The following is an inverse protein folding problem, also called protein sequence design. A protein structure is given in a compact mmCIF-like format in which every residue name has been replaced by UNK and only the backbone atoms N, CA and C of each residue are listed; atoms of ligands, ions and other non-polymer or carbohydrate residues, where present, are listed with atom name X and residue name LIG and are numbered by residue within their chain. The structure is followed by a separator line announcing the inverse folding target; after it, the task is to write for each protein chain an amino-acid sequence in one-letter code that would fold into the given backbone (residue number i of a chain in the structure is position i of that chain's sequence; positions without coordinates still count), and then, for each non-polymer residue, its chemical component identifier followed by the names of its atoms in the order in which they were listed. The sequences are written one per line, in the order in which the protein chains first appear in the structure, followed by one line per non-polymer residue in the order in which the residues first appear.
data_IF_905479765610
#
_entry.id   IF_905479765610
#
_cell.length_a   1.000
_cell.length_b   1.000
_cell.length_c   1.000
_cell.angle_alpha   90.00
_cell.angle_beta   90.00
_cell.angle_gamma   90.00
#
_symmetry.space_group_name_H-M   'P 1'
#
loop_
_entity.id
_entity.type
_entity.pdbx_description
1 polymer ?
#
# COMPACT_ATOMS: atom_id res chain seq x y z
N UNK A 1 60.96 9.59 -7.65
CA UNK A 1 59.97 10.85 -7.91
C UNK A 1 59.07 10.21 -7.54
N UNK A 2 58.07 9.99 -6.56
CA UNK A 2 57.06 8.94 -6.21
C UNK A 2 55.98 9.15 -7.06
N UNK A 3 55.48 8.08 -8.00
CA UNK A 3 53.88 8.52 -8.84
C UNK A 3 53.09 7.15 -8.28
N UNK A 4 52.32 7.00 -7.01
CA UNK A 4 51.09 5.62 -6.92
C UNK A 4 50.09 6.06 -7.37
N UNK A 5 49.92 6.06 -8.16
CA UNK A 5 48.27 6.08 -8.56
C UNK A 5 47.70 4.89 -8.03
N UNK A 6 46.56 5.19 -7.15
CA UNK A 6 45.50 4.47 -6.58
C UNK A 6 44.58 4.06 -7.67
N UNK A 7 44.73 2.91 -8.08
CA UNK A 7 43.16 2.12 -8.34
C UNK A 7 42.35 2.01 -7.51
N UNK A 8 41.62 2.59 -6.34
CA UNK A 8 40.54 2.56 -5.74
C UNK A 8 39.46 2.59 -5.96
N UNK A 9 38.18 1.43 -6.04
CA UNK A 9 36.80 1.04 -5.64
C UNK A 9 35.74 2.04 -6.67
N UNK A 10 35.52 1.70 -7.99
CA UNK A 10 34.33 0.99 -8.57
C UNK A 10 33.77 0.56 -8.75
N UNK A 11 33.52 -0.83 -7.75
CA UNK A 11 32.81 -1.87 -8.25
C UNK A 11 31.46 -1.76 -7.02
N UNK A 12 31.94 -1.04 -5.76
CA UNK A 12 30.98 -1.32 -4.64
C UNK A 12 29.68 -0.47 -4.96
N UNK A 13 29.47 0.50 -6.00
CA UNK A 13 28.14 1.17 -6.23
C UNK A 13 26.87 0.06 -6.69
N UNK A 14 27.16 -0.62 -7.67
CA UNK A 14 26.83 -1.73 -8.45
C UNK A 14 26.35 -2.75 -7.58
N UNK A 15 26.73 -3.59 -7.25
CA UNK A 15 26.04 -5.01 -6.26
C UNK A 15 25.53 -4.47 -5.38
N UNK A 16 25.05 -3.29 -4.42
CA UNK A 16 24.00 -2.62 -4.08
C UNK A 16 22.66 -2.02 -4.99
N UNK A 17 22.54 -2.10 -5.78
CA UNK A 17 21.64 -1.56 -6.62
C UNK A 17 20.83 -3.28 -6.77
N UNK A 18 21.50 -4.47 -6.68
CA UNK A 18 20.76 -5.78 -6.36
C UNK A 18 20.04 -6.53 -5.17
N UNK A 19 20.80 -5.25 -3.84
CA UNK A 19 20.17 -5.92 -3.18
C UNK A 19 18.43 -5.38 -2.57
N UNK A 20 17.67 -4.39 -3.24
CA UNK A 20 16.19 -5.41 -2.75
C UNK A 20 15.55 -4.70 -4.30
N UNK A 21 15.04 -5.66 -4.61
CA UNK A 21 13.99 -5.49 -5.88
C UNK A 21 12.86 -5.32 -4.87
N UNK A 22 12.39 -4.58 -3.91
CA UNK A 22 11.42 -4.32 -3.27
C UNK A 22 10.31 -4.97 -3.97
N UNK A 23 9.74 -6.45 -3.97
CA UNK A 23 8.55 -6.65 -4.48
C UNK A 23 7.47 -5.65 -4.02
N UNK A 24 7.05 -5.03 -5.30
CA UNK A 24 5.86 -3.92 -5.25
C UNK A 24 4.65 -4.02 -4.90
N UNK A 25 4.04 -5.27 -4.74
CA UNK A 25 2.92 -5.98 -4.74
C UNK A 25 3.04 -6.32 -3.18
N UNK A 26 1.35 -5.80 -2.69
CA UNK A 26 1.31 -6.40 -1.18
C UNK A 26 -0.59 -6.17 -1.56
N UNK A 27 -0.89 -6.15 0.07
CA UNK A 27 -2.55 -6.76 -0.22
C UNK A 27 -2.90 -6.17 1.32
N UNK A 28 -4.13 -5.31 1.63
CA UNK A 28 -4.98 -5.48 2.50
C UNK A 28 -5.48 -6.89 3.06
N UNK A 29 -5.58 -6.80 4.26
CA UNK A 29 -5.82 -7.84 4.93
C UNK A 29 -5.88 -7.83 6.23
N UNK A 30 -7.23 -8.77 7.00
CA UNK A 30 -6.89 -8.95 8.19
C UNK A 30 -7.71 -10.41 8.80
N UNK A 31 -7.95 -10.72 10.05
CA UNK A 31 -7.97 -12.07 10.81
C UNK A 31 -9.14 -12.61 9.99
N UNK A 32 -9.18 -13.97 10.09
CA UNK A 32 -10.54 -14.73 9.65
C UNK A 32 -10.59 -14.94 11.31
N UNK A 33 -11.59 -15.65 11.39
CA UNK A 33 -12.24 -15.91 12.24
C UNK A 33 -11.17 -17.59 13.35
N UNK A 34 -10.55 -18.03 12.75
CA UNK A 34 -9.39 -19.12 12.35
C UNK A 34 -8.47 -18.74 12.91
N UNK A 35 -7.66 -17.32 12.45
CA UNK A 35 -6.50 -17.04 12.34
C UNK A 35 -5.71 -16.96 11.85
N UNK A 36 -6.00 -17.99 10.30
CA UNK A 36 -5.18 -18.33 9.13
C UNK A 36 -5.18 -17.79 8.27
N UNK A 37 -5.62 -16.40 8.19
CA UNK A 37 -4.78 -15.17 6.73
C UNK A 37 -3.24 -15.15 7.00
N UNK A 38 -2.55 -14.88 8.29
CA UNK A 38 -1.20 -15.11 8.14
C UNK A 38 -0.54 -16.17 7.40
N UNK A 39 -0.86 -17.53 7.75
CA UNK A 39 -0.37 -18.59 6.70
C UNK A 39 -1.06 -18.72 5.02
N UNK A 40 -2.13 -17.47 4.76
CA UNK A 40 -2.57 -17.37 3.50
C UNK A 40 -1.19 -16.26 2.73
N UNK A 41 -0.95 -15.22 3.53
CA UNK A 41 -0.22 -14.10 3.40
C UNK A 41 1.45 -14.74 3.03
N UNK A 42 1.98 -15.57 3.84
CA UNK A 42 3.29 -15.75 3.74
C UNK A 42 3.26 -17.32 2.76
N UNK A 43 1.72 -17.51 2.46
CA UNK A 43 1.74 -18.41 1.18
C UNK A 43 1.68 -17.72 -0.32
N UNK A 44 1.68 -17.04 -0.64
CA UNK A 44 1.59 -15.95 -1.60
C UNK A 44 3.35 -16.03 -2.27
N UNK A 45 3.13 -16.58 -3.73
CA UNK A 45 4.37 -16.29 -4.59
C UNK A 45 4.82 -14.74 -4.61
N UNK A 46 5.89 -14.01 -4.49
CA UNK A 46 5.95 -12.78 -4.74
C UNK A 46 5.57 -11.84 -4.29
N UNK A 47 4.88 -12.26 -2.89
CA UNK A 47 4.16 -11.04 -2.02
C UNK A 47 5.01 -10.35 -1.33
N UNK A 48 5.47 -8.77 -1.36
CA UNK A 48 6.23 -8.06 -0.80
C UNK A 48 5.67 -7.51 0.47
N UNK A 49 4.93 -7.17 0.75
CA UNK A 49 3.79 -6.41 2.00
C UNK A 49 2.61 -6.66 2.09
N UNK A 50 2.30 -6.70 3.25
CA UNK A 50 0.74 -6.26 3.56
C UNK A 50 0.91 -5.51 4.71
N UNK A 51 -0.87 -4.99 4.88
CA UNK A 51 -0.99 -4.30 5.77
C UNK A 51 -2.40 -4.82 6.81
N UNK A 52 -2.62 -3.86 7.74
CA UNK A 52 -3.98 -4.30 8.34
C UNK A 52 -4.77 -3.12 8.61
N UNK A 53 -4.59 -2.00 8.40
CA UNK A 53 -5.22 -0.63 8.61
C UNK A 53 -5.33 -0.55 10.50
N UNK A 54 -3.86 -1.36 10.39
CA UNK A 54 -3.89 -1.14 12.51
C UNK A 54 -2.33 -0.79 12.64
N UNK A 55 -1.78 -0.54 13.91
CA UNK A 55 -0.45 -0.92 13.91
C UNK A 55 -0.09 -1.94 14.33
N UNK A 56 -0.76 -2.60 14.65
CA UNK A 56 -0.49 -4.26 14.99
C UNK A 56 -0.52 -5.47 13.73
N UNK A 57 0.21 -6.30 13.47
CA UNK A 57 0.28 -7.25 12.40
C UNK A 57 -0.76 -8.12 12.93
N UNK A 58 -0.93 -9.01 11.62
CA UNK A 58 -1.94 -10.41 11.81
C UNK A 58 -1.70 -11.60 12.87
N UNK A 59 -2.64 -11.39 13.70
CA UNK A 59 -2.37 -12.53 14.78
C UNK A 59 -2.12 -13.91 13.86
N UNK A 60 -1.44 -14.85 15.08
CA UNK A 60 -1.53 -16.29 14.53
C UNK A 60 -1.50 -17.48 15.88
N UNK A 61 -2.47 -18.27 15.69
CA UNK A 61 -2.09 -19.67 16.72
C UNK A 61 -0.70 -20.03 16.28
N UNK A 62 -0.04 -20.14 17.19
CA UNK A 62 1.59 -20.54 17.72
C UNK A 62 2.29 -20.14 16.38
N UNK A 63 4.01 -20.56 16.33
CA UNK A 63 4.80 -20.29 15.39
C UNK A 63 4.30 -20.08 14.10
N UNK A 64 4.28 -18.76 13.14
CA UNK A 64 4.52 -18.50 12.39
C UNK A 64 5.47 -18.29 11.62
N UNK A 65 5.20 -18.65 9.79
CA UNK A 65 6.37 -17.64 9.24
C UNK A 65 6.08 -16.02 9.30
N UNK A 66 7.13 -14.82 8.97
CA UNK A 66 7.16 -13.54 9.04
C UNK A 66 8.23 -13.12 8.11
N UNK A 67 8.26 -13.54 6.50
CA UNK A 67 8.88 -12.98 5.48
C UNK A 67 8.46 -12.22 4.75
N UNK A 68 6.93 -12.08 5.23
CA UNK A 68 6.29 -11.30 4.23
C UNK A 68 6.25 -9.98 5.07
N UNK A 69 6.02 -8.54 4.68
CA UNK A 69 7.23 -7.41 5.58
C UNK A 69 5.58 -6.69 5.73
N UNK A 70 5.21 -6.64 6.91
CA UNK A 70 4.22 -5.83 7.60
C UNK A 70 5.00 -4.50 7.69
N UNK A 71 3.57 -3.56 7.10
CA UNK A 71 3.42 -2.10 7.04
C UNK A 71 3.06 -1.78 8.27
N UNK A 72 2.50 -1.17 9.21
CA UNK A 72 1.78 -0.31 10.37
C UNK A 72 1.23 0.67 9.65
N UNK A 73 -0.12 0.94 9.75
CA UNK A 73 -0.62 2.32 10.01
C UNK A 73 -1.43 2.90 11.09
N UNK A 74 -1.13 3.90 11.36
CA UNK A 74 -1.98 5.05 12.61
C UNK A 74 -3.28 5.12 10.94
N UNK A 75 -4.63 4.51 11.72
CA UNK A 75 -5.50 4.94 10.61
C UNK A 75 -6.00 6.14 11.39
N UNK A 76 -6.18 6.36 12.35
CA UNK A 76 -6.92 7.14 13.54
C UNK A 76 -6.25 7.80 14.38
N UNK A 77 -6.91 9.30 14.71
CA UNK A 77 -6.30 9.95 15.94
C UNK A 77 -6.06 8.72 16.90
N UNK A 78 -6.58 8.14 17.69
CA UNK A 78 -6.95 6.96 18.76
C UNK A 78 -5.68 6.44 18.44
N UNK A 79 -5.28 5.49 17.37
CA UNK A 79 -4.19 4.88 17.36
C UNK A 79 -2.71 5.71 17.34
N UNK A 80 -2.78 6.83 17.71
CA UNK A 80 -1.23 7.72 18.14
C UNK A 80 -1.01 7.16 19.50
N UNK A 81 -2.13 6.47 20.31
CA UNK A 81 -1.53 6.02 21.41
C UNK A 81 -1.33 4.30 21.81
N UNK A 82 -1.62 3.43 20.84
CA UNK A 82 -1.25 2.27 20.46
C UNK A 82 0.22 2.43 20.10
N UNK A 83 0.93 1.25 20.90
CA UNK A 83 2.36 0.36 20.79
C UNK A 83 1.87 0.21 18.57
N UNK A 84 3.21 -0.03 18.19
CA UNK A 84 3.46 -0.35 16.94
C UNK A 84 3.85 -2.01 17.33
N UNK A 85 2.92 -2.88 17.30
CA UNK A 85 3.64 -4.43 17.39
C UNK A 85 3.26 -5.41 16.10
N UNK A 86 4.59 -6.10 16.23
CA UNK A 86 4.99 -6.77 15.25
C UNK A 86 6.12 -7.76 15.46
N UNK A 87 6.71 -8.69 15.17
CA UNK A 87 7.40 -10.07 15.43
C UNK A 87 8.37 -9.54 14.61
N UNK A 88 8.70 -8.56 13.33
CA UNK A 88 9.77 -8.23 12.71
C UNK A 88 10.13 -6.84 12.83
N UNK A 89 11.42 -5.91 12.66
CA UNK A 89 11.62 -4.74 12.68
C UNK A 89 10.54 -4.09 11.26
N UNK A 90 9.65 -2.96 11.50
CA UNK A 90 8.97 -2.02 10.70
C UNK A 90 9.93 -1.58 10.05
N UNK A 91 9.47 -1.21 8.65
CA UNK A 91 10.43 -0.08 7.59
C UNK A 91 9.96 1.52 7.44
N UNK A 92 8.74 1.49 7.63
CA UNK A 92 7.56 2.35 7.03
C UNK A 92 6.59 2.42 7.92
N UNK A 93 5.69 3.64 7.97
CA UNK A 93 4.64 3.84 8.78
C UNK A 93 3.43 4.50 7.59
N UNK A 94 2.35 3.93 7.59
CA UNK A 94 1.61 5.02 7.40
C UNK A 94 0.19 5.55 8.15
N UNK A 95 -0.03 6.62 7.75
CA UNK A 95 -0.56 7.36 8.61
C UNK A 95 -1.89 7.25 7.86
N UNK A 96 -2.56 8.69 8.66
CA UNK A 96 -4.30 8.61 8.66
C UNK A 96 -5.13 7.89 7.39
N UNK A 97 -5.82 6.98 7.42
CA UNK A 97 -6.77 6.52 6.62
C UNK A 97 -7.95 7.14 6.29
N UNK A 98 -8.37 7.95 4.97
CA UNK A 98 -9.25 8.81 4.12
C UNK A 98 -9.60 9.47 5.27
N UNK A 99 -8.55 10.41 5.73
CA UNK A 99 -9.03 11.20 6.79
C UNK A 99 -10.75 12.83 6.47
N UNK A 100 -10.36 12.65 5.23
CA UNK A 100 -11.39 13.34 4.87
C UNK A 100 -12.96 13.06 5.30
N UNK A 101 -13.01 12.10 5.23
CA UNK A 101 -14.13 10.87 5.40
C UNK A 101 -14.91 11.07 6.60
N UNK A 102 -16.01 10.41 6.70
CA UNK A 102 -16.84 10.80 8.22
C UNK A 102 -17.35 9.41 8.75
N UNK A 103 -17.20 8.46 7.82
CA UNK A 103 -17.54 6.94 8.26
C UNK A 103 -16.92 6.61 9.36
N UNK A 104 -17.63 5.01 9.82
CA UNK A 104 -16.71 4.56 10.90
C UNK A 104 -15.15 3.63 10.38
N UNK A 105 -15.64 3.61 8.91
CA UNK A 105 -14.28 3.06 8.49
C UNK A 105 -13.30 4.00 8.19
N UNK A 106 -13.19 5.40 8.15
CA UNK A 106 -12.75 6.24 7.79
C UNK A 106 -11.81 6.93 9.09
N UNK A 107 -10.52 7.93 8.85
CA UNK A 107 -10.26 8.46 10.16
C UNK A 107 -10.62 9.60 10.75
N UNK A 108 -11.54 10.17 9.67
CA UNK A 108 -12.32 11.27 10.08
C UNK A 108 -11.48 12.46 10.88
N UNK A 109 -10.65 13.26 10.19
CA UNK A 109 -10.12 14.28 10.54
C UNK A 109 -9.93 15.58 9.67
N UNK A 110 -10.10 17.04 10.18
CA UNK A 110 -9.99 18.61 9.24
C UNK A 110 -8.42 18.18 9.09
N UNK A 111 -8.06 18.97 8.35
CA UNK A 111 -6.46 19.34 8.04
C UNK A 111 -5.77 19.94 9.39
N UNK A 112 -6.64 20.60 9.62
CA UNK A 112 -6.09 21.39 10.94
C UNK A 112 -5.46 20.79 12.32
N UNK A 113 -6.56 19.40 11.83
CA UNK A 113 -6.48 18.30 13.51
C UNK A 113 -5.01 17.69 12.64
N UNK A 114 -5.57 17.64 11.89
CA UNK A 114 -4.19 16.18 11.30
C UNK A 114 -2.63 16.63 11.23
N UNK A 115 -3.16 18.24 10.70
CA UNK A 115 -1.21 19.05 10.98
C UNK A 115 -0.98 18.97 12.28
N UNK A 116 -1.77 19.32 13.55
CA UNK A 116 -1.57 19.78 14.63
C UNK A 116 -1.11 17.99 15.44
N UNK A 117 -1.47 17.05 15.28
CA UNK A 117 -1.50 15.52 15.36
C UNK A 117 0.06 15.30 14.74
N UNK A 118 0.45 15.58 13.69
CA UNK A 118 1.78 15.32 12.56
C UNK A 118 3.19 14.92 13.42
N UNK A 119 3.19 16.11 14.32
CA UNK A 119 4.84 15.76 15.17
C UNK A 119 4.64 14.36 16.48
N UNK A 120 3.17 14.39 16.65
CA UNK A 120 3.43 12.93 17.22
C UNK A 120 3.48 11.50 15.80
N UNK A 121 3.08 11.66 14.88
CA UNK A 121 3.10 11.01 13.85
C UNK A 121 4.96 10.31 13.20
N UNK A 122 5.39 11.96 13.51
CA UNK A 122 6.67 11.55 12.99
C UNK A 122 7.67 11.03 14.04
N UNK A 123 7.36 11.70 15.33
CA UNK A 123 8.06 10.52 16.88
C UNK A 123 7.39 9.17 16.94
N UNK A 124 6.74 8.95 16.10
CA UNK A 124 6.06 7.38 16.63
C UNK A 124 6.93 7.08 15.08
N UNK A 125 6.77 7.11 13.98
CA UNK A 125 7.77 6.92 12.89
C UNK A 125 9.23 7.50 12.68
N UNK A 126 10.38 7.51 14.13
CA UNK A 126 11.51 7.67 14.16
C UNK A 126 11.94 6.50 13.81
N UNK A 127 13.19 7.19 12.32
CA UNK A 127 13.91 6.29 11.92
C UNK A 127 13.03 5.24 10.82
N UNK A 128 11.79 5.19 10.94
CA UNK A 128 11.04 4.89 9.38
C UNK A 128 10.92 5.65 8.48
N UNK A 129 10.39 5.19 7.16
CA UNK A 129 9.94 5.69 5.64
C UNK A 129 8.47 6.33 6.50
N UNK A 130 7.79 7.66 6.32
CA UNK A 130 6.26 7.69 6.81
C UNK A 130 5.32 8.08 5.28
N UNK A 131 4.21 7.61 5.48
CA UNK A 131 3.47 7.87 4.35
C UNK A 131 2.78 9.39 4.52
N UNK A 132 2.66 10.04 3.70
CA UNK A 132 1.33 10.92 4.03
C UNK A 132 0.15 10.47 4.38
N UNK A 133 -0.89 10.92 4.97
CA UNK A 133 -2.20 10.78 4.93
C UNK A 133 -2.95 10.40 3.50
N UNK A 134 -3.38 9.03 3.48
CA UNK A 134 -4.44 8.51 2.15
C UNK A 134 -5.55 9.23 1.90
N UNK A 135 -6.31 10.20 1.36
CA UNK A 135 -7.54 10.71 1.05
C UNK A 135 -8.60 9.80 0.46
N UNK A 136 -9.71 9.56 0.43
CA UNK A 136 -10.33 9.08 -0.52
C UNK A 136 -9.80 9.84 -2.18
N UNK A 137 -10.37 9.28 -3.18
CA UNK A 137 -9.24 9.45 -4.32
C UNK A 137 -9.97 11.10 -5.08
N UNK A 138 -11.04 11.25 -4.63
CA UNK A 138 -12.03 12.28 -5.12
C UNK A 138 -10.65 13.56 -4.40
N UNK A 139 -10.38 13.16 -3.11
CA UNK A 139 -9.74 14.49 -2.33
C UNK A 139 -8.27 14.64 -2.05
N UNK A 140 -7.58 13.42 -3.21
CA UNK A 140 -6.60 13.50 -3.27
C UNK A 140 -5.57 14.68 -4.45
N UNK A 141 -6.40 15.23 -5.67
CA UNK A 141 -6.06 16.20 -6.15
C UNK A 141 -6.89 17.21 -6.32
N UNK A 142 -6.78 18.63 -6.47
CA UNK A 142 -7.29 19.84 -7.14
C UNK A 142 -6.74 21.02 -5.96
N UNK A 143 -6.48 22.52 -6.30
CA UNK A 143 -6.70 23.12 -5.40
C UNK A 143 -7.86 22.86 -3.83
N UNK A 144 -8.39 22.67 -4.02
CA UNK A 144 -9.35 22.54 -2.67
C UNK A 144 -9.33 21.48 -1.72
N UNK A 145 -8.68 20.34 -2.16
CA UNK A 145 -8.63 19.00 -1.80
C UNK A 145 -8.14 19.08 -0.36
N UNK A 146 -8.48 18.01 0.17
CA UNK A 146 -7.73 17.78 1.52
C UNK A 146 -6.47 17.47 1.64
N UNK A 147 -5.90 16.46 0.47
CA UNK A 147 -4.55 16.44 0.73
C UNK A 147 -3.91 17.53 -0.06
N UNK A 148 -4.15 18.21 -0.96
CA UNK A 148 -3.49 19.36 -1.61
C UNK A 148 -2.78 20.45 0.16
N UNK A 149 -4.30 20.64 0.42
CA UNK A 149 -4.31 21.71 1.58
C UNK A 149 -3.07 21.13 2.89
N UNK A 150 -3.29 20.09 3.11
CA UNK A 150 -2.52 18.91 4.28
C UNK A 150 -0.73 19.20 3.65
N UNK A 151 -0.61 18.82 2.42
CA UNK A 151 0.78 18.69 2.10
C UNK A 151 1.60 20.19 1.81
N UNK A 152 0.97 21.14 1.36
CA UNK A 152 0.67 22.19 1.34
C UNK A 152 1.40 22.98 3.04
N UNK A 153 1.20 22.54 3.46
CA UNK A 153 0.80 23.20 5.05
C UNK A 153 1.97 22.70 6.24
N UNK A 154 1.77 20.97 5.70
CA UNK A 154 3.32 20.49 6.08
C UNK A 154 4.33 20.61 5.69
N UNK A 155 4.54 20.88 4.70
CA UNK A 155 5.93 21.41 3.32
C UNK A 155 6.21 22.88 4.31
N UNK A 156 5.49 23.37 4.27
CA UNK A 156 5.57 25.04 5.24
C UNK A 156 5.68 24.62 6.38
N UNK A 157 5.55 23.91 7.35
CA UNK A 157 5.85 23.53 8.62
C UNK A 157 7.49 22.61 8.65
N UNK A 158 7.84 22.09 7.69
CA UNK A 158 9.01 21.34 7.52
C UNK A 158 8.77 19.76 8.21
N UNK A 159 7.67 19.60 7.99
CA UNK A 159 7.50 17.90 8.50
C UNK A 159 7.23 17.46 7.16
N UNK A 160 8.52 16.04 7.79
CA UNK A 160 8.93 14.89 6.62
C UNK A 160 7.67 14.07 6.40
N UNK A 161 7.61 13.94 5.12
CA UNK A 161 6.69 13.10 4.07
C UNK A 161 7.17 12.51 3.55
N UNK A 162 7.59 10.89 3.42
CA UNK A 162 9.17 10.88 2.49
C UNK A 162 8.22 9.93 1.39
N UNK A 163 6.87 9.75 1.50
CA UNK A 163 6.06 9.17 0.22
C UNK A 163 4.44 9.46 0.27
N UNK A 164 3.77 9.78 -1.06
CA UNK A 164 2.24 9.63 -0.82
C UNK A 164 1.86 8.28 -0.73
N UNK A 165 0.88 8.03 -0.04
CA UNK A 165 0.41 7.33 0.16
C UNK A 165 -1.49 7.61 -0.36
N UNK A 166 -1.54 6.91 -1.43
CA UNK A 166 -3.51 7.24 -2.42
C UNK A 166 -4.14 5.61 -2.54
N UNK A 167 -5.29 5.73 -2.38
CA UNK A 167 -6.45 5.37 -2.91
C UNK A 167 -7.12 5.47 -3.97
N UNK A 168 -7.20 3.96 -5.24
CA UNK A 168 -8.01 4.48 -6.17
C UNK A 168 -8.84 2.91 -6.25
N UNK A 169 -10.00 3.87 -6.66
CA UNK A 169 -11.35 2.64 -6.89
C UNK A 169 -11.88 3.19 -8.49
N UNK A 170 -12.03 2.22 -8.93
CA UNK A 170 -12.63 1.97 -10.43
C UNK A 170 -13.89 1.67 -10.80
N UNK A 171 -14.59 2.08 -11.15
CA UNK A 171 -15.59 1.63 -11.54
C UNK A 171 -16.04 1.06 -13.19
N UNK A 172 -15.05 1.33 -13.95
CA UNK A 172 -14.95 1.07 -15.29
C UNK A 172 -13.72 0.38 -15.96
N UNK A 173 -13.07 0.16 -14.83
CA UNK A 173 -11.88 -0.81 -15.03
C UNK A 173 -10.65 0.38 -15.93
N UNK A 174 -11.00 1.57 -16.14
CA UNK A 174 -9.99 1.74 -17.36
C UNK A 174 -8.41 2.43 -16.20
N UNK A 175 -7.10 1.38 -16.55
CA UNK A 175 -6.32 1.46 -16.34
C UNK A 175 -5.52 2.84 -17.51
N UNK A 176 -5.98 3.08 -18.18
CA UNK A 176 -5.70 4.33 -18.86
C UNK A 176 -5.58 5.45 -18.08
N UNK A 177 -6.94 5.79 -17.42
CA UNK A 177 -7.57 6.78 -16.72
C UNK A 177 -6.87 6.65 -15.14
N UNK A 178 -6.36 5.42 -14.69
CA UNK A 178 -5.74 5.33 -13.42
C UNK A 178 -3.64 5.78 -13.45
N UNK A 179 -3.28 5.18 -14.79
CA UNK A 179 -1.97 5.58 -15.22
C UNK A 179 -2.01 7.37 -15.09
N UNK A 180 -2.73 8.21 -15.93
CA UNK A 180 -2.90 9.20 -15.79
C UNK A 180 -2.84 9.99 -14.66
N UNK A 181 -3.87 9.86 -13.53
CA UNK A 181 -3.82 9.71 -12.10
C UNK A 181 -2.70 9.90 -11.76
N UNK A 182 -2.10 8.55 -11.35
CA UNK A 182 -0.94 8.12 -10.90
C UNK A 182 0.14 9.57 -11.50
N UNK A 183 -0.19 9.80 -12.50
CA UNK A 183 1.01 10.65 -12.91
C UNK A 183 0.60 12.40 -12.77
N UNK A 184 -0.89 12.31 -12.55
CA UNK A 184 -1.06 13.82 -11.82
C UNK A 184 -0.45 13.68 -10.58
N UNK A 185 -0.85 12.83 -9.74
CA UNK A 185 -0.61 12.55 -8.89
C UNK A 185 0.83 13.17 -7.99
N UNK A 186 2.16 12.17 -8.85
CA UNK A 186 3.47 12.43 -8.96
C UNK A 186 3.80 14.02 -9.35
N UNK A 187 3.04 14.56 -10.40
CA UNK A 187 3.66 15.66 -10.40
C UNK A 187 3.33 16.93 -9.81
N UNK A 188 2.38 16.82 -8.91
CA UNK A 188 1.99 17.16 -7.86
C UNK A 188 2.79 17.57 -6.76
N UNK A 189 3.08 16.43 -6.53
CA UNK A 189 3.33 15.89 -4.95
C UNK A 189 5.05 16.02 -4.76
N UNK A 190 5.77 15.47 -5.94
CA UNK A 190 6.80 15.49 -6.52
C UNK A 190 7.23 14.33 -5.23
N UNK A 191 7.10 13.38 -5.10
CA UNK A 191 7.27 11.92 -4.58
C UNK A 191 6.83 10.85 -4.70
N UNK A 192 7.58 9.65 -4.10
CA UNK A 192 7.20 8.44 -4.50
C UNK A 192 5.73 7.72 -4.02
N UNK A 193 5.16 7.54 -4.49
CA UNK A 193 3.53 6.59 -4.76
C UNK A 193 3.68 5.58 -4.49
N UNK A 194 3.25 5.10 -3.10
CA UNK A 194 2.42 3.79 -2.37
C UNK A 194 0.93 3.86 -2.80
N UNK A 195 0.48 3.23 -3.40
CA UNK A 195 -0.83 3.15 -3.83
C UNK A 195 -1.44 2.14 -3.06
N UNK A 196 -2.09 2.03 -1.23
CA UNK A 196 -2.30 1.71 -0.53
C UNK A 196 -3.48 0.91 -1.01
N UNK A 197 -4.31 1.07 -2.05
CA UNK A 197 -5.83 0.57 -1.78
C UNK A 197 -6.30 1.15 -3.41
N UNK A 198 -6.14 -0.19 -4.06
CA UNK A 198 -7.15 -0.16 -5.17
C UNK A 198 -7.98 -1.31 -5.58
N UNK A 199 -9.14 -1.19 -6.68
CA UNK A 199 -10.04 -2.22 -7.04
C UNK A 199 -10.60 -1.74 -7.89
N UNK A 200 -11.06 -2.78 -8.66
CA UNK A 200 -12.71 -2.56 -9.15
C UNK A 200 -14.10 -2.44 -8.90
N UNK A 201 -14.19 -1.70 -8.46
CA UNK A 201 -15.85 -1.44 -7.39
C UNK A 201 -16.95 -0.28 -7.46
N UNK A 202 -17.93 -0.44 -8.13
CA UNK A 202 -18.87 0.65 -7.51
C UNK A 202 -19.29 0.69 -5.99
N UNK A 203 -19.00 1.44 -5.17
CA UNK A 203 -19.48 1.86 -4.05
C UNK A 203 -20.98 2.17 -3.75
N UNK A 204 -21.71 2.23 -4.48
CA UNK A 204 -22.88 2.68 -4.72
C UNK A 204 -23.80 1.37 -5.44
N UNK A 205 -23.00 0.63 -6.37
CA UNK A 205 -23.86 -0.83 -6.60
C UNK A 205 -22.10 -1.74 -6.68
N UNK A 206 -21.71 -1.84 -5.50
CA UNK A 206 -21.37 -3.35 -4.79
C UNK A 206 -20.85 -4.66 -5.73
N UNK A 207 -22.27 -5.02 -6.38
CA UNK A 207 -22.00 -5.98 -6.69
C UNK A 207 -22.32 -5.91 -8.82
N UNK A 208 -21.69 -4.81 -8.92
CA UNK A 208 -21.74 -4.64 -10.62
C UNK A 208 -20.50 -5.51 -11.21
N UNK A 209 -19.35 -5.59 -10.66
CA UNK A 209 -18.31 -6.20 -11.08
C UNK A 209 -18.24 -8.03 -11.17
N UNK A 210 -17.91 -8.61 -11.77
CA UNK A 210 -17.52 -9.69 -11.95
C UNK A 210 -16.10 -10.23 -11.25
N UNK A 211 -15.75 -11.35 -10.45
CA UNK A 211 -14.48 -11.62 -10.52
C UNK A 211 -13.42 -11.89 -11.59
N UNK A 212 -14.19 -11.83 -12.80
CA UNK A 212 -13.40 -12.35 -14.07
C UNK A 212 -13.25 -10.95 -14.23
N UNK A 213 -14.07 -9.29 -14.41
CA UNK A 213 -13.34 -7.84 -14.51
C UNK A 213 -12.52 -7.77 -13.03
N UNK A 214 -13.03 -7.92 -12.19
CA UNK A 214 -11.80 -7.38 -11.40
C UNK A 214 -10.02 -8.25 -11.38
N UNK A 215 -10.34 -9.39 -11.68
CA UNK A 215 -9.12 -10.03 -11.99
C UNK A 215 -8.26 -9.68 -13.41
N UNK A 216 -8.90 -9.56 -14.39
CA UNK A 216 -8.28 -8.15 -15.45
C UNK A 216 -7.88 -7.35 -15.20
N UNK A 217 -8.65 -6.16 -14.23
CA UNK A 217 -8.21 -5.05 -13.62
C UNK A 217 -7.13 -5.18 -13.14
N UNK A 218 -7.58 -5.84 -12.37
CA UNK A 218 -5.57 -6.30 -11.33
C UNK A 218 -4.40 -6.53 -12.17
N UNK A 219 -4.54 -7.31 -13.05
CA UNK A 219 -3.32 -7.92 -13.73
C UNK A 219 -3.06 -6.87 -14.78
N UNK A 220 -4.02 -6.20 -15.35
CA UNK A 220 -3.63 -5.27 -16.35
C UNK A 220 -3.06 -3.91 -15.43
N UNK A 221 -3.05 -3.13 -14.35
CA UNK A 221 -2.90 -2.36 -13.09
C UNK A 221 -1.90 -2.81 -12.97
N UNK A 222 -1.40 -3.81 -12.06
CA UNK A 222 -0.57 -4.26 -11.69
C UNK A 222 1.26 -4.24 -12.71
N UNK A 223 0.69 -4.74 -13.85
CA UNK A 223 1.72 -4.93 -15.00
C UNK A 223 1.76 -3.26 -15.46
N UNK A 224 0.91 -2.23 -15.32
CA UNK A 224 0.85 -0.46 -15.65
C UNK A 224 1.29 -0.24 -14.42
N UNK A 225 1.20 -0.75 -13.11
CA UNK A 225 2.55 -0.11 -11.96
C UNK A 225 3.85 -0.56 -11.66
N UNK A 226 3.94 -1.29 -12.34
CA UNK A 226 5.68 -2.45 -12.27
C UNK A 226 6.06 -1.26 -13.15
N UNK A 227 5.73 -0.87 -14.65
CA UNK A 227 6.70 -0.05 -15.37
C UNK A 227 6.36 1.20 -15.23
N UNK A 228 5.91 1.83 -13.55
CA UNK A 228 5.91 3.27 -13.82
C UNK A 228 7.36 3.47 -11.66
N UNK A 229 8.39 4.08 -12.20
CA UNK A 229 9.58 3.76 -11.42
C UNK A 229 8.98 4.94 -10.03
N UNK A 230 8.11 5.73 -10.53
CA UNK A 230 7.74 6.58 -8.89
C UNK A 230 6.75 5.68 -8.61
N UNK A 231 5.98 4.32 -8.90
CA UNK A 231 5.31 3.56 -7.79
C UNK A 231 6.49 2.28 -7.43
N UNK A 232 6.30 2.68 -5.70
CA UNK A 232 6.94 1.90 -5.40
C UNK A 232 6.34 0.69 -4.71
N UNK A 233 5.45 0.87 -4.34
CA UNK A 233 4.43 -0.48 -3.76
C UNK A 233 3.15 0.04 -4.12
N UNK A 234 1.97 -1.09 -4.34
CA UNK A 234 0.57 -1.35 -4.64
C UNK A 234 0.03 -1.90 -3.90
N UNK A 235 -1.08 -2.31 -3.17
CA UNK A 235 -1.79 -3.38 -2.46
C UNK A 235 -3.39 -3.42 -3.09
N UNK A 236 -3.79 -4.72 -3.31
CA UNK A 236 -4.84 -5.04 -3.46
C UNK A 236 -5.99 -4.65 -2.64
N UNK A 237 -7.46 -3.72 -2.62
CA UNK A 237 -7.81 -4.07 -1.84
C UNK A 237 -9.16 -5.37 -2.04
N UNK A 238 -9.55 -6.17 -1.42
CA UNK A 238 -8.91 -6.64 -0.14
C UNK A 238 -8.38 -8.14 -0.53
N UNK A 239 -7.77 -9.00 0.43
CA UNK A 239 -7.52 -10.20 0.84
C UNK A 239 -8.90 -10.86 1.23
N UNK A 240 -9.70 -10.19 2.12
CA UNK A 240 -10.75 -11.14 2.42
C UNK A 240 -12.27 -10.46 2.19
N UNK A 241 -13.19 -10.80 2.28
CA UNK A 241 -14.73 -10.64 1.97
C UNK A 241 -14.75 -9.23 2.35
N UNK A 242 -15.30 -8.29 1.92
CA UNK A 242 -15.60 -6.83 2.60
C UNK A 242 -17.32 -6.75 2.14
N UNK A 243 -18.29 -7.25 3.43
CA UNK A 243 -19.30 -6.53 3.20
C UNK A 243 -20.32 -5.02 3.16
N UNK A 244 -20.34 -4.61 2.44
CA UNK A 244 -20.54 -3.50 1.63
C UNK A 244 -22.08 -3.22 1.47
N UNK A 245 -23.38 -2.83 2.23
CA UNK A 245 -24.48 -2.03 2.06
C UNK A 245 -25.59 -3.60 1.46
N UNK A 246 -24.53 -4.72 2.59
CA UNK A 246 -25.48 -5.83 2.40
C UNK A 246 -24.71 -6.70 0.81
N UNK A 247 -23.90 -6.70 0.18
CA UNK A 247 -23.25 -7.10 -0.57
C UNK A 247 -21.89 -7.70 -0.72
N UNK A 248 -21.31 -8.65 -0.93
CA UNK A 248 -19.73 -8.82 -1.00
C UNK A 248 -19.32 -8.16 -2.27
N UNK A 249 -18.48 -7.11 -2.59
CA UNK A 249 -18.30 -6.90 -4.12
C UNK A 249 -17.17 -7.90 -4.64
N UNK A 250 -16.88 -8.44 -5.72
CA UNK A 250 -16.03 -9.13 -6.24
C UNK A 250 -14.41 -9.13 -6.28
N UNK A 251 -14.18 -8.59 -5.44
CA UNK A 251 -12.55 -8.19 -5.02
C UNK A 251 -11.95 -9.30 -4.58
N UNK A 252 -12.70 -9.68 -3.13
CA UNK A 252 -11.80 -10.22 -1.97
C UNK A 252 -10.86 -11.82 -3.34
N UNK A 253 -10.04 -11.85 -2.58
CA UNK A 253 -9.05 -12.79 -2.95
C UNK A 253 -8.92 -14.47 -2.63
N UNK A 254 -9.80 -14.03 -1.25
CA UNK A 254 -10.44 -15.86 -0.58
C UNK A 254 -11.82 -15.46 0.05
N UNK A 255 -12.47 -16.88 0.16
CA UNK A 255 -13.67 -16.64 0.91
C UNK A 255 -13.21 -16.84 2.15
N UNK A 256 -14.53 -16.68 3.25
CA UNK A 256 -14.42 -16.57 5.09
C UNK A 256 -13.31 -18.15 5.33
N UNK A 257 -13.74 -19.24 4.36
CA UNK A 257 -12.42 -20.13 4.99
C UNK A 257 -11.14 -20.04 3.79
N UNK A 258 -10.97 -18.95 3.41
CA UNK A 258 -9.48 -18.71 2.93
C UNK A 258 -9.24 -19.92 1.71
N UNK A 259 -10.61 -20.25 1.29
CA UNK A 259 -9.99 -20.76 -0.32
C UNK A 259 -10.31 -19.65 -0.73
N UNK A 260 -9.24 -20.11 -1.81
CA UNK A 260 -9.05 -18.77 -3.20
C UNK A 260 -10.50 -18.50 -4.09
N UNK A 261 -10.86 -17.46 -4.13
CA UNK A 261 -11.50 -17.25 -5.68
C UNK A 261 -10.86 -17.01 -7.06
N UNK A 262 -11.82 -16.81 -7.96
CA UNK A 262 -11.02 -17.08 -9.41
C UNK A 262 -9.99 -15.34 -9.28
N UNK A 263 -10.41 -14.45 -8.73
CA UNK A 263 -9.73 -13.11 -8.68
C UNK A 263 -8.37 -13.56 -7.91
N UNK A 264 -8.88 -14.03 -6.48
CA UNK A 264 -7.38 -14.57 -5.83
C UNK A 264 -6.40 -15.62 -6.49
N UNK A 265 -6.98 -16.17 -7.48
CA UNK A 265 -6.29 -17.31 -8.36
C UNK A 265 -5.02 -16.21 -9.25
N UNK A 266 -6.17 -15.47 -9.64
CA UNK A 266 -5.21 -14.59 -10.70
C UNK A 266 -4.40 -13.73 -10.35
N UNK A 267 -4.68 -12.84 -8.64
CA UNK A 267 -3.51 -12.57 -8.12
C UNK A 267 -2.28 -13.42 -7.88
N UNK A 268 -2.39 -14.96 -7.86
CA UNK A 268 -1.08 -15.53 -7.23
C UNK A 268 -0.49 -15.99 -8.53
N UNK A 269 -1.09 -15.98 -9.81
CA UNK A 269 -0.88 -16.45 -11.00
C UNK A 269 0.18 -14.71 -11.40
N UNK A 270 -0.10 -13.87 -11.34
CA UNK A 270 0.28 -12.46 -11.47
C UNK A 270 1.54 -12.07 -10.64
N UNK A 271 1.36 -12.55 -9.69
CA UNK A 271 2.68 -12.32 -8.54
C UNK A 271 3.64 -13.57 -8.98
N UNK A 272 3.34 -14.37 -8.99
CA UNK A 272 4.64 -15.66 -9.88
C UNK A 272 5.03 -15.31 -11.28
N UNK A 273 4.28 -14.57 -11.85
CA UNK A 273 4.62 -13.81 -13.32
C UNK A 273 5.74 -12.55 -13.32
N UNK A 274 5.26 -11.82 -12.08
CA UNK A 274 6.02 -10.59 -11.52
C UNK A 274 7.20 -10.97 -10.96
N UNK A 275 7.51 -11.66 -9.87
CA UNK A 275 8.25 -12.39 -9.38
C UNK A 275 9.53 -13.26 -10.19
N UNK A 276 8.96 -13.92 -11.34
CA UNK A 276 9.66 -14.27 -12.10
C UNK A 276 10.48 -13.85 -13.32
N UNK A 277 10.06 -12.41 -13.65
CA UNK A 277 10.54 -11.09 -14.28
C UNK A 277 11.45 -10.57 -13.24
N UNK A 278 11.47 -10.19 -12.26
CA UNK A 278 12.39 -9.94 -11.22
C UNK A 278 13.77 -10.85 -10.99
N UNK A 279 13.58 -12.23 -10.86
CA UNK A 279 14.59 -12.83 -10.48
C UNK A 279 15.07 -13.05 -12.70
N UNK A 280 14.91 -12.99 -13.51
CA UNK A 280 14.78 -12.67 -14.93
C UNK A 280 15.93 -11.56 -15.12
N UNK A 281 15.62 -10.36 -14.60
CA UNK A 281 16.06 -9.39 -14.38
C UNK A 281 17.30 -8.95 -13.99
N UNK A 282 17.79 -9.93 -13.08
CA UNK A 282 19.06 -9.83 -12.00
C UNK A 282 20.15 -11.06 -12.24
N UNK A 283 20.02 -11.79 -12.48
CA UNK A 283 21.06 -12.69 -13.69
C UNK A 283 21.20 -12.14 -14.86
#
# INVERSE_FOLDING_TARGET
MVGRTLFFLWVFLLSLAQTALAQKAGVGAWENSRYTTIHWVEDQPALGWYYTWRTDQLWARGPTSRTVEFVPMIHSEGDLAKPITSDRPVRALMAFNEPDGKGSHQGGLSVERALALWPRVEAKGRGLRIGSPATTQAETLGPGSWQRRFMTEAERRGYRIDFMAVHYYSTDGDVAAFRRWLQAVHREYRRPIWVTEYALVDWDRPGAASYGQSAAFFERAAQMMDGLPFVERHAWFAANPYPWQGTVPKINLVDDRMQPTPMGETFRRVLSELGGREIASAN
#
